data_IF_162432035399
#
_entry.id   IF_162432035399
#
_cell.length_a   1.000
_cell.length_b   1.000
_cell.length_c   1.000
_cell.angle_alpha   90.00
_cell.angle_beta   90.00
_cell.angle_gamma   90.00
#
_symmetry.space_group_name_H-M   'P 1'
#
loop_
_entity.id
_entity.type
_entity.pdbx_description
1 polymer ?
#
# COMPACT_ATOMS: atom_id res chain seq x y z
N UNK A 1 68.12 29.56 21.04
CA UNK A 1 66.97 29.64 20.19
C UNK A 1 66.54 28.10 20.41
N UNK A 2 65.27 27.91 20.76
CA UNK A 2 64.43 26.80 21.52
C UNK A 2 63.25 26.97 21.45
N UNK A 3 62.28 27.16 20.49
CA UNK A 3 60.94 26.92 19.54
C UNK A 3 60.71 26.65 18.38
N UNK A 4 60.64 25.42 18.23
CA UNK A 4 59.66 24.62 17.43
C UNK A 4 59.78 23.08 17.37
N UNK A 5 58.11 22.77 17.88
CA UNK A 5 57.70 21.15 17.68
C UNK A 5 56.88 21.16 19.27
N UNK A 6 55.86 21.79 18.99
CA UNK A 6 54.98 21.97 19.87
C UNK A 6 53.59 21.80 18.99
N UNK A 7 53.54 21.95 17.73
CA UNK A 7 52.08 22.07 17.02
C UNK A 7 51.82 21.01 16.00
N UNK A 8 52.38 19.66 16.14
CA UNK A 8 51.68 18.67 15.85
C UNK A 8 50.95 17.36 16.03
N UNK A 9 50.82 17.62 17.34
CA UNK A 9 50.13 16.06 18.29
C UNK A 9 49.10 16.97 18.36
N UNK A 10 48.58 18.33 18.28
CA UNK A 10 47.03 18.65 18.79
C UNK A 10 46.16 18.69 17.14
N UNK A 11 46.84 18.33 15.84
CA UNK A 11 46.69 18.66 14.58
C UNK A 11 46.28 17.20 14.17
N UNK A 12 46.52 16.01 14.91
CA UNK A 12 46.49 14.65 14.52
C UNK A 12 45.44 13.94 14.76
N UNK A 13 44.74 14.34 16.12
CA UNK A 13 43.80 14.47 17.03
C UNK A 13 42.86 14.99 16.95
N UNK A 14 42.86 16.13 16.25
CA UNK A 14 41.43 16.57 15.47
C UNK A 14 41.00 16.27 14.32
N UNK A 15 42.19 15.58 13.83
CA UNK A 15 41.81 14.78 12.27
C UNK A 15 40.78 13.60 12.85
N UNK A 16 41.48 12.68 13.33
CA UNK A 16 41.38 11.31 13.98
C UNK A 16 39.70 11.67 14.58
N UNK A 17 39.50 13.27 15.54
CA UNK A 17 37.87 12.77 15.53
C UNK A 17 36.80 13.48 14.63
N UNK A 18 37.47 14.32 13.77
CA UNK A 18 36.58 14.37 12.39
C UNK A 18 36.35 12.89 11.50
N UNK A 19 37.22 12.55 11.80
CA UNK A 19 37.52 10.53 10.67
C UNK A 19 36.08 10.02 11.61
N UNK A 20 35.81 10.28 13.42
CA UNK A 20 35.05 9.21 14.02
C UNK A 20 33.79 9.63 13.85
N UNK A 21 33.27 11.14 13.53
CA UNK A 21 31.42 11.68 12.90
C UNK A 21 31.13 10.53 12.48
N UNK A 22 30.19 9.61 13.42
CA UNK A 22 29.20 9.53 11.72
C UNK A 22 28.62 10.44 10.97
N UNK A 23 28.73 10.18 9.55
CA UNK A 23 28.04 10.69 9.16
C UNK A 23 26.87 10.38 8.67
N UNK A 24 25.73 10.50 10.27
CA UNK A 24 24.45 10.73 9.93
C UNK A 24 23.89 11.36 8.83
N UNK A 25 23.68 10.74 7.52
CA UNK A 25 22.52 10.76 7.19
C UNK A 25 21.41 10.46 7.67
N UNK A 26 21.22 11.11 8.38
CA UNK A 26 19.75 11.92 9.21
C UNK A 26 18.75 12.72 8.12
N UNK A 27 18.07 11.46 7.40
CA UNK A 27 17.05 12.55 6.69
C UNK A 27 16.69 13.29 7.49
N UNK A 28 16.31 14.51 7.32
CA UNK A 28 16.23 15.50 8.36
C UNK A 28 14.52 15.64 8.54
N UNK A 29 14.08 15.51 9.31
CA UNK A 29 13.09 15.64 9.53
C UNK A 29 13.08 16.66 10.75
N UNK A 30 13.35 18.14 9.72
CA UNK A 30 13.91 19.09 10.28
C UNK A 30 12.02 19.91 10.92
N UNK A 31 12.18 19.55 12.04
CA UNK A 31 11.21 19.93 12.91
C UNK A 31 11.36 21.80 13.13
N UNK A 32 10.32 22.69 12.41
CA UNK A 32 10.46 24.35 12.81
C UNK A 32 10.02 24.84 11.52
N UNK A 33 10.52 24.59 10.65
CA UNK A 33 9.39 25.23 9.25
C UNK A 33 8.53 24.34 8.65
N UNK A 34 7.13 24.96 8.02
CA UNK A 34 5.93 24.36 7.78
C UNK A 34 6.36 23.69 6.90
N UNK A 35 6.79 22.11 7.16
CA UNK A 35 7.44 21.02 5.95
C UNK A 35 6.71 20.73 5.11
N UNK A 36 6.81 21.25 3.94
CA UNK A 36 5.80 20.20 2.40
C UNK A 36 5.61 18.48 2.83
N UNK A 37 4.78 18.20 2.23
CA UNK A 37 4.34 16.78 2.52
C UNK A 37 5.05 16.35 1.77
N UNK A 38 5.51 15.18 2.90
CA UNK A 38 6.89 14.45 2.42
C UNK A 38 6.39 13.42 0.57
N UNK A 39 7.64 13.80 -0.13
CA UNK A 39 7.51 12.97 -1.36
C UNK A 39 6.85 11.78 -1.43
N UNK A 40 7.73 10.65 -0.82
CA UNK A 40 7.90 9.78 -0.45
C UNK A 40 6.85 9.26 1.16
N UNK A 41 6.12 8.43 1.11
CA UNK A 41 5.04 8.22 2.46
C UNK A 41 6.45 7.47 3.19
N UNK A 42 5.65 7.47 5.07
CA UNK A 42 6.98 6.71 5.57
C UNK A 42 6.25 5.46 5.64
N UNK A 43 7.44 4.02 5.61
CA UNK A 43 7.62 3.02 5.31
C UNK A 43 6.84 2.32 6.71
N UNK A 44 5.70 1.71 7.02
CA UNK A 44 5.60 1.14 7.73
C UNK A 44 4.86 0.04 7.41
N UNK A 45 5.75 -1.46 7.67
CA UNK A 45 5.14 -2.77 7.74
C UNK A 45 3.82 -2.90 8.29
N UNK A 46 3.00 -3.79 7.46
CA UNK A 46 1.28 -4.37 7.88
C UNK A 46 1.65 -4.84 9.26
N UNK A 47 2.57 -5.82 9.24
CA UNK A 47 3.00 -6.78 10.71
C UNK A 47 3.00 -5.66 12.00
N UNK A 48 3.93 -5.00 11.54
CA UNK A 48 4.00 -3.75 12.67
C UNK A 48 2.87 -3.01 13.12
N UNK A 49 2.11 -2.79 12.36
CA UNK A 49 0.96 -1.80 12.29
C UNK A 49 0.18 -2.58 12.96
N UNK A 50 -0.20 -3.85 12.76
CA UNK A 50 -0.87 -5.13 13.20
C UNK A 50 -0.67 -4.94 14.82
N UNK A 51 0.52 -5.12 14.90
CA UNK A 51 0.91 -5.34 16.23
C UNK A 51 0.48 -4.19 17.27
N UNK A 52 0.92 -2.73 17.32
CA UNK A 52 0.23 -1.46 17.29
C UNK A 52 -1.17 -0.91 17.50
N UNK A 53 -1.99 -1.68 16.30
CA UNK A 53 -3.37 -1.69 16.10
C UNK A 53 -3.91 -2.78 17.54
N UNK A 54 -2.99 -3.97 17.43
CA UNK A 54 -4.00 -5.12 18.84
C UNK A 54 -3.60 -4.61 19.81
N UNK A 55 -2.17 -3.73 20.39
CA UNK A 55 -2.14 -3.52 21.61
C UNK A 55 -2.85 -1.91 21.55
N UNK A 56 -3.55 -1.39 20.95
CA UNK A 56 -4.05 -0.08 21.30
C UNK A 56 -5.25 -0.66 21.34
N UNK A 57 -6.12 -1.32 20.62
CA UNK A 57 -7.93 -1.99 20.88
C UNK A 57 -7.59 -3.20 22.27
N UNK A 58 -6.59 -3.69 22.68
CA UNK A 58 -6.15 -3.94 23.88
C UNK A 58 -6.92 -6.10 23.68
N UNK A 59 -7.00 -6.14 22.87
CA UNK A 59 -6.88 -7.59 21.91
C UNK A 59 -5.90 -8.61 21.92
N UNK A 60 -4.88 -8.17 22.60
CA UNK A 60 -3.70 -8.81 22.62
C UNK A 60 -2.34 -7.49 22.68
N UNK A 61 -1.68 -8.21 23.84
CA UNK A 61 0.03 -7.09 23.81
C UNK A 61 0.90 -7.70 23.91
N UNK A 62 1.33 -8.06 22.37
CA UNK A 62 2.25 -8.72 21.98
C UNK A 62 3.44 -8.44 21.42
N UNK A 63 5.14 -8.71 21.15
CA UNK A 63 5.85 -8.20 19.85
C UNK A 63 5.88 -9.42 18.68
N UNK A 64 4.92 -9.96 18.94
CA UNK A 64 4.77 -11.42 18.03
C UNK A 64 3.79 -10.52 16.62
N UNK A 65 4.19 -10.47 15.65
CA UNK A 65 3.24 -9.58 14.49
C UNK A 65 2.37 -10.95 14.32
N UNK A 66 2.16 -12.13 13.68
CA UNK A 66 1.53 -13.31 13.58
C UNK A 66 0.61 -13.48 14.91
N UNK A 67 0.83 -13.45 16.16
CA UNK A 67 -0.55 -13.28 16.87
C UNK A 67 -0.75 -11.85 17.23
N UNK A 68 -0.50 -11.12 16.96
CA UNK A 68 -1.53 -9.60 16.76
C UNK A 68 -2.27 -9.43 15.67
N UNK A 69 -1.60 -10.02 13.91
CA UNK A 69 -2.98 -10.54 12.94
C UNK A 69 -3.52 -11.32 13.16
N UNK A 70 -3.24 -12.57 13.88
CA UNK A 70 -4.33 -13.74 13.80
C UNK A 70 -5.34 -12.87 14.64
N UNK A 71 -5.06 -12.28 15.88
CA UNK A 71 -6.48 -11.74 16.94
C UNK A 71 -6.91 -11.08 16.50
N UNK A 72 -6.58 -9.69 15.57
CA UNK A 72 -7.53 -9.21 14.97
C UNK A 72 -8.00 -9.71 13.80
N UNK A 73 -7.46 -10.17 13.38
CA UNK A 73 -8.58 -11.41 12.32
C UNK A 73 -9.71 -12.02 13.24
N UNK A 74 -9.09 -12.64 14.19
CA UNK A 74 -10.52 -13.21 15.44
C UNK A 74 -11.75 -12.24 15.45
N UNK A 75 -11.63 -11.01 15.38
CA UNK A 75 -12.54 -9.74 15.82
C UNK A 75 -12.77 -9.26 14.53
N UNK A 76 -12.49 -9.73 13.06
CA UNK A 76 -12.92 -9.37 12.10
C UNK A 76 -11.85 -8.25 11.48
N UNK A 77 -11.19 -7.77 12.23
CA UNK A 77 -9.91 -6.67 11.75
C UNK A 77 -9.00 -7.28 10.66
N UNK A 78 -9.61 -7.35 8.97
CA UNK A 78 -8.64 -7.61 8.24
C UNK A 78 -8.49 -7.22 7.30
N UNK A 79 -7.60 -6.90 6.56
CA UNK A 79 -7.69 -6.37 4.86
C UNK A 79 -8.39 -7.36 4.24
N UNK A 80 -9.22 -6.75 3.32
CA UNK A 80 -9.63 -7.90 2.20
C UNK A 80 -8.44 -8.94 1.56
N UNK A 81 -7.36 -8.81 1.52
CA UNK A 81 -6.21 -9.97 0.67
C UNK A 81 -5.60 -10.67 1.83
N UNK A 82 -5.86 -10.30 3.32
CA UNK A 82 -4.99 -10.94 4.55
C UNK A 82 -4.22 -9.91 4.87
N UNK A 83 -3.49 -10.35 6.23
CA UNK A 83 -2.14 -9.56 6.55
C UNK A 83 -1.24 -10.02 5.48
N UNK A 84 -0.18 -9.18 5.27
CA UNK A 84 0.72 -9.27 4.84
C UNK A 84 1.98 -8.72 5.25
N UNK A 85 2.58 -9.21 6.11
CA UNK A 85 4.01 -8.36 7.23
C UNK A 85 4.40 -7.11 7.02
N UNK A 86 5.06 -8.11 5.80
CA UNK A 86 6.26 -7.40 5.01
C UNK A 86 5.85 -6.35 4.25
N UNK A 87 4.80 -6.02 3.72
CA UNK A 87 4.04 -5.06 2.91
C UNK A 87 3.58 -4.00 3.32
N UNK A 88 4.08 -2.53 2.78
CA UNK A 88 3.73 -1.22 3.52
C UNK A 88 2.11 -0.73 3.60
N UNK A 89 1.74 -0.36 4.75
CA UNK A 89 0.49 0.38 5.00
C UNK A 89 0.64 1.61 4.08
N UNK A 90 -0.60 1.08 3.13
CA UNK A 90 -1.10 2.36 2.09
C UNK A 90 -2.47 2.57 2.74
N UNK A 91 -2.64 4.21 1.49
CA UNK A 91 -3.80 4.69 1.97
C UNK A 91 -5.36 3.75 2.06
N UNK A 92 -5.41 2.78 1.07
CA UNK A 92 -6.43 1.89 0.80
C UNK A 92 -6.41 0.96 1.52
N UNK A 93 -5.44 0.66 2.72
CA UNK A 93 -5.27 -0.61 3.52
C UNK A 93 -5.78 0.32 4.36
N UNK A 94 -5.24 1.56 5.16
CA UNK A 94 -5.94 2.43 6.32
C UNK A 94 -7.53 2.54 5.91
N UNK A 95 -7.96 2.86 4.72
CA UNK A 95 -9.20 2.84 4.59
C UNK A 95 -10.41 1.57 4.94
N UNK A 96 -9.66 0.39 4.62
CA UNK A 96 -9.88 -0.92 4.52
C UNK A 96 -10.14 -1.33 6.37
N UNK A 97 -8.99 -0.99 7.37
CA UNK A 97 -8.97 -1.50 8.91
C UNK A 97 -9.74 -0.31 9.13
N UNK A 98 -9.95 0.80 9.17
CA UNK A 98 -10.82 1.32 9.53
C UNK A 98 -12.08 1.46 9.16
N UNK A 99 -12.85 1.06 8.46
CA UNK A 99 -14.05 0.10 8.19
C UNK A 99 -14.37 -1.30 9.03
N UNK A 100 -13.12 -1.80 9.09
CA UNK A 100 -13.30 -2.85 10.03
C UNK A 100 -13.31 -2.89 11.51
N UNK A 101 -12.43 -1.81 12.06
CA UNK A 101 -12.77 -1.34 13.60
C UNK A 101 -14.31 -1.00 13.65
N UNK A 102 -14.31 -0.21 12.32
CA UNK A 102 -16.09 0.16 12.90
C UNK A 102 -16.53 -0.81 12.81
N UNK A 103 -16.59 -1.63 12.04
CA UNK A 103 -17.46 -2.63 11.55
C UNK A 103 -17.83 -3.90 13.09
N UNK A 104 -16.45 -3.71 13.52
CA UNK A 104 -16.24 -4.53 14.75
C UNK A 104 -16.66 -3.91 15.90
N UNK A 105 -16.46 -2.55 16.58
CA UNK A 105 -17.31 -2.13 17.26
C UNK A 105 -18.74 -2.28 17.24
N UNK A 106 -18.93 -1.88 16.17
CA UNK A 106 -20.36 -2.30 16.10
C UNK A 106 -21.29 -3.08 16.41
N UNK A 107 -20.32 -4.41 15.88
CA UNK A 107 -20.69 -5.96 16.23
C UNK A 107 -20.25 -6.14 17.84
N UNK A 108 -20.44 -5.10 18.33
CA UNK A 108 -19.83 -5.54 20.11
C UNK A 108 -18.52 -6.68 20.17
N UNK A 109 -17.62 -6.78 19.07
CA UNK A 109 -16.63 -8.03 18.84
C UNK A 109 -15.47 -6.87 19.99
N UNK A 110 -15.57 -5.69 19.90
CA UNK A 110 -14.18 -4.57 20.63
C UNK A 110 -15.03 -4.16 22.30
N UNK A 111 -14.18 -4.17 23.55
CA UNK A 111 -14.73 -3.48 24.24
C UNK A 111 -15.27 -2.23 24.95
N UNK A 112 -14.87 -1.32 23.34
CA UNK A 112 -15.43 -0.09 23.10
C UNK A 112 -16.13 0.13 22.35
N UNK A 113 -16.70 1.30 22.74
CA UNK A 113 -17.49 2.17 21.76
C UNK A 113 -16.80 2.50 20.54
N UNK A 114 -17.68 2.48 19.36
CA UNK A 114 -17.35 2.55 17.54
C UNK A 114 -16.89 3.89 17.80
N UNK A 115 -16.42 5.30 18.63
CA UNK A 115 -16.41 6.19 18.28
C UNK A 115 -14.53 6.14 19.33
N UNK A 116 -14.64 5.89 20.50
CA UNK A 116 -13.64 5.11 20.76
C UNK A 116 -12.13 4.77 20.28
N UNK A 117 -13.06 3.62 19.86
CA UNK A 117 -12.12 2.34 19.06
C UNK A 117 -11.82 2.81 17.59
N UNK A 118 -12.31 4.04 16.88
CA UNK A 118 -11.70 5.07 15.56
C UNK A 118 -10.72 5.68 16.69
N UNK A 119 -11.03 6.85 17.47
CA UNK A 119 -10.25 7.32 18.48
C UNK A 119 -8.58 6.41 18.54
N UNK A 120 -8.71 5.12 18.85
CA UNK A 120 -7.34 4.60 19.14
C UNK A 120 -7.07 3.97 17.57
N UNK A 121 -7.47 4.23 16.95
CA UNK A 121 -6.72 3.80 15.43
C UNK A 121 -5.98 4.88 14.64
N UNK A 122 -6.76 5.90 14.90
CA UNK A 122 -6.34 7.61 14.64
C UNK A 122 -5.13 7.35 15.40
N UNK A 123 -4.95 7.34 16.90
CA UNK A 123 -3.94 7.65 17.81
C UNK A 123 -2.63 6.48 17.07
N UNK A 124 -2.80 5.34 16.56
CA UNK A 124 -2.08 4.20 16.21
C UNK A 124 -1.44 4.92 14.69
N UNK A 125 -2.33 5.46 13.81
CA UNK A 125 -1.71 6.51 12.50
C UNK A 125 -0.67 7.70 12.69
N UNK A 126 -1.11 8.24 13.83
CA UNK A 126 -0.59 9.30 14.48
C UNK A 126 0.82 9.06 14.88
N UNK A 127 0.68 7.70 15.77
CA UNK A 127 2.38 6.97 16.63
C UNK A 127 3.50 6.92 15.27
N UNK A 128 2.49 6.36 14.38
CA UNK A 128 3.50 5.41 13.25
C UNK A 128 3.62 6.55 12.22
N UNK A 129 3.48 7.94 12.40
CA UNK A 129 3.52 8.93 11.36
C UNK A 129 2.95 8.78 9.86
N UNK A 130 1.99 8.15 10.06
CA UNK A 130 1.51 7.53 8.74
C UNK A 130 0.60 9.02 8.50
N UNK A 131 -0.10 9.60 9.32
CA UNK A 131 -0.70 10.75 8.99
C UNK A 131 -1.82 10.91 7.85
N UNK A 132 -2.37 9.77 7.34
CA UNK A 132 -3.65 9.91 6.48
C UNK A 132 -4.71 9.44 7.44
N UNK A 133 -5.51 9.99 6.80
CA UNK A 133 -6.92 9.76 6.94
C UNK A 133 -7.75 9.72 5.93
N UNK A 134 -8.53 8.26 6.01
CA UNK A 134 -9.51 7.89 4.84
C UNK A 134 -10.19 9.23 4.57
N UNK A 135 -10.78 9.28 3.22
CA UNK A 135 -11.87 10.15 2.86
C UNK A 135 -13.31 9.54 3.05
N UNK A 136 -14.13 10.12 3.72
CA UNK A 136 -15.70 10.24 3.54
C UNK A 136 -16.19 11.47 2.98
N UNK A 137 -17.39 11.34 2.43
CA UNK A 137 -18.08 12.33 1.78
C UNK A 137 -18.27 13.33 2.24
N UNK A 138 -18.43 14.64 2.42
CA UNK A 138 -18.74 15.83 3.51
C UNK A 138 -17.59 15.64 4.33
N UNK A 139 -16.64 15.09 4.71
CA UNK A 139 -15.64 15.62 5.40
C UNK A 139 -15.09 16.38 5.05
N UNK A 140 -14.37 17.34 5.72
CA UNK A 140 -13.33 18.15 5.84
C UNK A 140 -11.78 18.03 6.23
N UNK A 141 -10.91 18.53 5.96
CA UNK A 141 -9.58 18.35 6.38
C UNK A 141 -9.83 18.59 7.86
N UNK A 142 -8.72 16.82 8.77
CA UNK A 142 -8.96 17.87 9.83
C UNK A 142 -7.89 18.23 10.83
N UNK A 143 -8.48 19.01 11.97
CA UNK A 143 -7.82 20.09 12.39
C UNK A 143 -6.50 19.39 12.84
N UNK A 144 -6.63 18.34 13.07
CA UNK A 144 -5.46 17.45 14.09
C UNK A 144 -4.19 16.82 12.81
N UNK A 145 -4.33 16.61 11.97
CA UNK A 145 -2.92 17.00 10.69
C UNK A 145 -2.41 18.11 11.09
N UNK A 146 -0.83 17.25 10.57
CA UNK A 146 -0.18 18.20 10.29
C UNK A 146 -0.33 18.78 9.24
N UNK A 147 -0.29 20.44 9.45
CA UNK A 147 -0.81 21.19 7.91
C UNK A 147 0.22 21.65 7.64
N UNK A 148 0.62 21.47 6.20
CA UNK A 148 1.76 22.09 5.67
C UNK A 148 1.27 22.91 4.70
N UNK A 149 2.65 23.83 4.07
CA UNK A 149 1.76 25.44 4.03
C UNK A 149 1.50 25.59 2.02
N UNK A 150 1.62 24.42 1.55
CA UNK A 150 1.42 23.58 -0.01
C UNK A 150 1.89 22.69 -0.42
N UNK A 151 1.26 22.10 -1.72
CA UNK A 151 1.54 21.38 -2.37
C UNK A 151 2.94 21.70 -2.91
N UNK A 152 3.95 20.79 -2.98
CA UNK A 152 6.05 20.82 -3.36
C UNK A 152 5.23 21.58 -4.96
N UNK A 153 6.29 22.09 -5.29
CA UNK A 153 6.96 22.19 -6.30
C UNK A 153 7.34 21.30 -7.30
N UNK A 154 6.79 21.11 -8.65
CA UNK A 154 6.95 20.11 -9.36
C UNK A 154 8.69 19.99 -9.26
N UNK A 155 9.41 20.94 -9.47
CA UNK A 155 11.12 20.89 -9.43
C UNK A 155 11.48 20.30 -7.60
N UNK A 156 10.58 20.34 -6.65
CA UNK A 156 10.80 19.51 -5.54
C UNK A 156 10.83 18.16 -5.68
N UNK A 157 9.69 17.80 -6.62
CA UNK A 157 8.83 16.18 -6.58
C UNK A 157 10.18 15.63 -8.05
N UNK A 158 10.93 16.00 -8.66
CA UNK A 158 11.77 15.66 -9.91
C UNK A 158 13.32 15.44 -8.80
N UNK A 159 13.37 16.76 -8.07
CA UNK A 159 15.27 16.94 -7.69
C UNK A 159 15.14 15.57 -6.77
N UNK A 160 13.86 15.03 -5.84
CA UNK A 160 13.56 14.00 -5.29
C UNK A 160 14.11 12.68 -5.94
N UNK A 161 13.20 12.79 -7.07
CA UNK A 161 13.39 11.23 -7.60
C UNK A 161 14.73 11.05 -8.22
N UNK A 162 15.25 12.15 -8.52
CA UNK A 162 16.69 12.40 -8.99
C UNK A 162 17.90 11.59 -7.92
N UNK A 163 17.82 12.48 -6.98
CA UNK A 163 18.65 12.29 -5.59
C UNK A 163 18.31 10.96 -4.04
N UNK A 164 17.18 11.10 -4.54
CA UNK A 164 16.88 9.73 -3.57
C UNK A 164 16.42 8.39 -4.39
N UNK A 165 15.88 8.86 -5.34
CA UNK A 165 15.76 7.65 -6.11
C UNK A 165 13.73 8.05 -6.25
N UNK A 166 13.07 6.93 -6.93
CA UNK A 166 11.82 6.61 -6.69
C UNK A 166 11.33 5.74 -5.67
N UNK A 167 10.52 6.87 -5.10
CA UNK A 167 9.91 6.18 -3.46
C UNK A 167 8.74 4.92 -3.62
N UNK A 168 8.87 3.84 -2.59
CA UNK A 168 7.72 2.89 -2.79
C UNK A 168 6.50 3.15 -2.70
N UNK A 169 6.22 4.74 -2.24
CA UNK A 169 4.88 5.17 -2.47
C UNK A 169 4.48 6.66 -2.18
N UNK A 170 4.43 7.03 -3.38
CA UNK A 170 3.87 8.40 -3.10
C UNK A 170 2.89 8.88 -3.14
N UNK A 171 2.27 10.69 -2.76
CA UNK A 171 1.05 10.75 -3.15
C UNK A 171 0.43 11.91 -4.55
N UNK A 172 2.15 12.34 -4.96
CA UNK A 172 2.15 12.83 -6.65
C UNK A 172 2.58 12.17 -7.60
N UNK A 173 2.05 12.83 -8.54
CA UNK A 173 2.09 12.35 -9.99
C UNK A 173 3.74 12.03 -10.21
N UNK A 174 4.51 11.20 -10.42
CA UNK A 174 5.82 10.66 -10.67
C UNK A 174 5.53 11.31 -11.93
N UNK A 175 7.11 11.99 -12.11
CA UNK A 175 8.00 12.07 -12.82
C UNK A 175 7.86 11.17 -14.54
N UNK A 176 7.74 11.73 -15.82
CA UNK A 176 7.63 10.90 -16.91
C UNK A 176 8.09 9.48 -16.79
N UNK A 177 9.64 9.76 -16.85
CA UNK A 177 10.20 8.74 -16.87
C UNK A 177 10.54 7.49 -16.06
N UNK A 178 9.54 8.07 -14.79
CA UNK A 178 9.38 7.05 -13.81
C UNK A 178 7.67 6.24 -13.40
N UNK A 179 7.20 6.89 -14.64
CA UNK A 179 5.59 6.49 -14.34
C UNK A 179 4.92 4.85 -14.40
N UNK A 180 6.47 4.13 -15.59
CA UNK A 180 5.89 2.95 -15.91
C UNK A 180 6.32 1.97 -14.49
N UNK A 181 6.71 2.81 -13.51
CA UNK A 181 7.21 2.19 -12.64
C UNK A 181 6.04 2.02 -10.96
N UNK A 182 4.90 2.56 -11.46
CA UNK A 182 3.97 2.63 -10.26
C UNK A 182 2.47 2.32 -11.48
N UNK A 183 2.14 2.57 -10.08
CA UNK A 183 -0.23 1.61 -10.47
C UNK A 183 -0.57 3.03 -9.75
N UNK A 184 -1.56 3.54 -10.15
CA UNK A 184 -2.17 4.19 -9.87
C UNK A 184 -3.25 3.57 -9.05
N UNK A 185 -3.82 3.93 -7.61
CA UNK A 185 -5.05 3.54 -6.84
C UNK A 185 -6.13 4.63 -6.39
N UNK A 186 -7.34 4.22 -6.98
CA UNK A 186 -8.18 5.78 -7.03
C UNK A 186 -8.55 5.34 -5.34
N UNK A 187 -7.63 6.07 -4.13
CA UNK A 187 -8.31 5.43 -3.17
C UNK A 187 -7.86 7.18 -2.19
N UNK A 188 -9.08 7.74 -2.54
CA UNK A 188 -9.00 9.10 -1.80
C UNK A 188 -9.10 9.43 -0.62
N UNK A 189 -8.04 10.17 0.16
CA UNK A 189 -7.86 9.98 1.78
C UNK A 189 -6.91 11.68 2.00
N UNK A 190 -7.38 11.89 3.22
CA UNK A 190 -6.42 13.34 3.66
C UNK A 190 -5.17 13.15 3.99
N UNK A 191 -4.34 13.54 3.80
CA UNK A 191 -3.05 14.00 4.63
C UNK A 191 -1.89 14.90 4.35
N UNK A 192 -1.87 15.32 5.20
CA UNK A 192 -1.06 17.03 5.70
C UNK A 192 -2.33 18.44 5.64
N UNK A 193 -3.23 17.97 5.71
CA UNK A 193 -4.49 18.96 5.11
C UNK A 193 -4.65 18.96 3.84
N UNK A 194 -3.80 18.03 2.78
CA UNK A 194 -4.19 18.32 1.94
C UNK A 194 -5.40 16.57 1.62
N UNK A 195 -6.19 16.65 0.15
CA UNK A 195 -6.78 15.98 -0.23
C UNK A 195 -6.13 15.10 -1.50
N UNK A 196 -6.22 14.08 -1.69
CA UNK A 196 -5.46 13.17 -2.59
C UNK A 196 -6.69 11.98 -3.30
N UNK A 197 -7.16 11.90 -4.68
CA UNK A 197 -8.23 11.30 -5.30
C UNK A 197 -7.30 9.94 -5.14
N UNK A 198 -5.82 9.62 -4.60
CA UNK A 198 -5.44 8.33 -5.18
C UNK A 198 -3.89 8.78 -4.44
N UNK A 199 -2.98 7.43 -4.77
CA UNK A 199 -1.50 7.39 -4.61
C UNK A 199 -0.87 6.39 -5.49
N UNK A 200 -0.03 6.55 -6.05
CA UNK A 200 1.28 5.99 -6.75
C UNK A 200 1.54 5.08 -5.93
N UNK A 201 1.97 3.11 -6.16
CA UNK A 201 2.69 2.36 -5.25
C UNK A 201 3.78 1.75 -6.76
N UNK A 202 5.12 1.32 -6.11
CA UNK A 202 5.69 1.19 -6.78
C UNK A 202 5.13 -0.77 -7.30
N UNK A 203 5.30 -0.81 -8.69
CA UNK A 203 4.79 -1.97 -8.95
C UNK A 203 5.58 -3.29 -8.42
N UNK A 204 7.15 -3.38 -8.37
CA UNK A 204 7.94 -4.37 -7.75
C UNK A 204 8.85 -3.56 -7.42
N UNK A 205 9.19 -3.70 -5.74
CA UNK A 205 9.71 -3.48 -4.98
C UNK A 205 10.68 -4.11 -3.63
N UNK A 206 12.27 -4.13 -3.26
CA UNK A 206 12.13 -4.60 -2.04
C UNK A 206 13.56 -3.70 -1.70
N UNK A 207 12.79 -3.68 -0.01
CA UNK A 207 13.39 -2.56 0.22
C UNK A 207 13.84 -2.94 1.44
N UNK A 208 15.53 -3.11 1.90
CA UNK A 208 16.02 -3.43 3.62
C UNK A 208 16.12 -1.46 4.05
N UNK A 209 15.32 -1.78 5.31
CA UNK A 209 14.99 -0.36 6.17
C UNK A 209 16.38 -0.33 7.23
N UNK A 210 16.48 0.70 6.95
CA UNK A 210 17.61 0.72 8.47
C UNK A 210 17.17 -0.14 10.03
N UNK A 211 17.71 -1.08 10.17
CA UNK A 211 17.15 -2.17 11.71
C UNK A 211 17.23 -3.53 11.25
N UNK A 212 17.19 -3.97 9.97
CA UNK A 212 17.21 -4.80 9.80
C UNK A 212 15.67 -5.83 8.99
N UNK A 213 14.80 -5.01 9.04
CA UNK A 213 13.11 -5.16 8.63
C UNK A 213 13.27 -4.89 6.88
N UNK A 214 12.55 -5.47 6.02
CA UNK A 214 12.63 -5.71 4.59
C UNK A 214 11.06 -5.13 4.68
N UNK A 215 10.78 -4.43 3.60
CA UNK A 215 9.32 -3.48 3.16
C UNK A 215 9.71 -4.30 1.84
N UNK A 216 8.31 -5.33 1.30
CA UNK A 216 8.48 -5.80 -0.25
C UNK A 216 7.00 -5.71 -0.64
N UNK A 217 6.67 -5.27 -1.62
CA UNK A 217 5.60 -6.67 -2.27
C UNK A 217 6.00 -7.81 -2.79
N UNK A 218 6.95 -8.82 -2.12
CA UNK A 218 7.05 -10.30 -2.38
C UNK A 218 7.02 -10.86 -0.88
N UNK A 219 5.88 -11.63 -0.91
CA UNK A 219 5.73 -12.52 0.14
C UNK A 219 6.02 -13.64 -0.19
N UNK A 220 6.71 -14.83 0.80
CA UNK A 220 7.11 -15.91 0.55
C UNK A 220 6.14 -16.60 1.08
N UNK A 221 5.22 -17.57 0.40
CA UNK A 221 4.90 -18.88 1.06
C UNK A 221 5.19 -19.96 1.06
N UNK A 222 5.56 -20.37 2.12
CA UNK A 222 6.31 -21.09 2.91
C UNK A 222 5.49 -22.68 2.83
N UNK A 223 4.22 -22.36 2.48
CA UNK A 223 3.33 -23.99 2.66
C UNK A 223 3.61 -24.64 1.07
N UNK A 224 3.74 -23.42 0.05
CA UNK A 224 3.93 -23.97 -1.22
C UNK A 224 5.18 -24.03 -1.68
N UNK A 225 6.43 -23.42 -0.92
CA UNK A 225 7.32 -22.92 -0.85
C UNK A 225 7.91 -22.09 -2.47
N UNK A 226 6.55 -21.03 -2.62
CA UNK A 226 6.68 -20.02 -3.64
C UNK A 226 6.93 -18.81 -2.90
N UNK A 227 7.77 -17.82 -3.77
CA UNK A 227 7.36 -16.30 -3.40
C UNK A 227 5.88 -15.85 -4.50
N UNK A 228 5.04 -15.01 -4.21
CA UNK A 228 4.33 -14.19 -4.84
C UNK A 228 4.66 -13.04 -4.77
N UNK A 229 4.42 -12.64 -5.74
CA UNK A 229 4.05 -10.56 -6.06
C UNK A 229 3.19 -10.19 -6.04
N UNK A 230 3.23 -9.31 -5.08
CA UNK A 230 1.69 -8.49 -4.50
C UNK A 230 1.74 -7.31 -5.95
N UNK A 231 0.74 -7.57 -6.87
CA UNK A 231 0.07 -6.49 -7.46
C UNK A 231 -1.08 -5.62 -6.83
N UNK A 232 -0.30 -3.80 -6.71
CA UNK A 232 -1.24 -3.13 -5.75
C UNK A 232 -2.84 -3.19 -6.51
N UNK A 233 -2.76 -2.81 -7.75
CA UNK A 233 -4.36 -2.54 -8.29
C UNK A 233 -5.11 -4.17 -8.03
N UNK A 234 -4.96 -5.00 -8.34
CA UNK A 234 -5.47 -6.38 -8.06
C UNK A 234 -5.79 -6.76 -6.27
N UNK A 235 -4.92 -6.26 -5.07
CA UNK A 235 -5.02 -6.02 -4.17
C UNK A 235 -5.74 -5.29 -3.63
N UNK A 236 -5.99 -3.52 -4.60
CA UNK A 236 -7.25 -2.72 -4.18
C UNK A 236 -8.62 -3.39 -4.44
N UNK A 237 -8.40 -3.87 -5.36
CA UNK A 237 -9.73 -4.61 -5.80
C UNK A 237 -10.29 -6.06 -5.28
N UNK A 238 -9.92 -6.13 -4.19
CA UNK A 238 -10.02 -7.59 -3.21
C UNK A 238 -9.05 -8.71 -3.65
N UNK A 239 -8.70 -8.65 -5.04
CA UNK A 239 -8.17 -9.76 -5.46
C UNK A 239 -7.04 -10.84 -4.92
N UNK A 240 -7.11 -11.93 -4.89
CA UNK A 240 -6.60 -12.66 -5.09
C UNK A 240 -5.31 -12.96 -5.46
N UNK A 241 -3.69 -13.03 -4.87
CA UNK A 241 -2.36 -13.18 -5.97
C UNK A 241 -2.68 -14.59 -7.35
N UNK A 242 -3.07 -13.72 -8.64
CA UNK A 242 -2.87 -14.41 -9.41
C UNK A 242 -1.74 -15.06 -9.49
N UNK A 243 -1.19 -16.56 -9.55
CA UNK A 243 0.37 -16.80 -8.93
C UNK A 243 1.04 -16.81 -10.26
N UNK A 244 1.92 -15.28 -10.18
CA UNK A 244 3.01 -15.23 -11.02
C UNK A 244 4.20 -15.97 -10.11
N UNK A 245 4.03 -17.29 -10.13
CA UNK A 245 4.78 -18.14 -8.84
C UNK A 245 5.89 -18.57 -10.18
N UNK A 246 7.05 -18.43 -9.75
CA UNK A 246 8.65 -19.24 -10.49
C UNK A 246 8.37 -20.89 -10.52
N UNK A 247 7.53 -21.61 -11.35
CA UNK A 247 7.28 -22.74 -10.95
C UNK A 247 8.33 -23.94 -10.98
N UNK A 248 9.68 -23.57 -10.50
CA UNK A 248 10.88 -24.53 -10.54
C UNK A 248 11.63 -24.13 -9.03
N UNK A 249 11.68 -25.02 -8.24
CA UNK A 249 12.40 -25.10 -6.83
C UNK A 249 13.76 -24.89 -6.98
N UNK A 250 14.64 -25.18 -7.54
CA UNK A 250 16.15 -24.62 -8.02
C UNK A 250 16.51 -23.34 -7.56
N UNK A 251 15.92 -22.62 -7.46
CA UNK A 251 16.66 -21.27 -7.70
C UNK A 251 15.92 -19.97 -6.96
N UNK A 252 15.14 -20.29 -5.35
CA UNK A 252 14.62 -19.62 -4.22
C UNK A 252 16.08 -18.72 -3.70
N UNK A 253 15.80 -17.54 -4.04
CA UNK A 253 17.09 -16.92 -3.82
C UNK A 253 16.34 -16.07 -2.59
N UNK A 254 16.66 -16.48 -1.40
CA UNK A 254 16.35 -16.39 0.35
C UNK A 254 16.63 -14.67 -0.09
N UNK A 255 15.13 -14.47 -0.26
CA UNK A 255 15.71 -12.65 -0.33
C UNK A 255 16.02 -12.29 0.85
N UNK A 256 16.59 -12.44 1.82
CA UNK A 256 17.24 -12.19 3.10
C UNK A 256 16.09 -11.59 3.91
N UNK A 257 15.04 -11.93 3.64
CA UNK A 257 13.34 -11.34 4.60
C UNK A 257 13.51 -12.53 5.59
N UNK A 258 13.35 -11.90 6.93
CA UNK A 258 13.20 -12.65 8.07
C UNK A 258 11.84 -13.61 7.87
N UNK A 259 11.89 -14.78 8.09
CA UNK A 259 11.03 -15.88 7.95
C UNK A 259 9.67 -15.31 8.49
N UNK A 260 8.89 -15.58 8.06
CA UNK A 260 7.69 -15.31 8.81
C UNK A 260 6.45 -16.67 8.55
N UNK A 261 6.52 -17.58 9.29
CA UNK A 261 5.98 -19.20 9.08
C UNK A 261 4.73 -19.18 8.30
N UNK A 262 3.77 -18.48 8.15
CA UNK A 262 2.49 -18.57 8.25
C UNK A 262 1.57 -16.90 7.59
N UNK A 263 1.11 -17.22 6.20
CA UNK A 263 -0.13 -16.49 5.75
C UNK A 263 -1.06 -16.70 5.86
N UNK A 264 -2.15 -15.85 6.21
CA UNK A 264 -3.31 -16.08 6.83
C UNK A 264 -3.72 -16.09 5.69
N UNK A 265 -3.90 -16.62 4.67
CA UNK A 265 -4.91 -16.50 3.47
C UNK A 265 -6.13 -17.13 3.99
N UNK A 266 -7.27 -16.39 3.78
CA UNK A 266 -8.41 -16.84 4.03
C UNK A 266 -8.64 -17.14 5.33
N UNK A 267 -8.39 -16.30 6.37
CA UNK A 267 -9.53 -16.21 7.35
C UNK A 267 -11.12 -17.02 6.91
N UNK A 268 -11.38 -17.16 7.43
CA UNK A 268 -12.89 -18.11 6.95
C UNK A 268 -13.64 -17.15 6.96
N UNK A 269 -14.19 -16.60 5.79
CA UNK A 269 -14.97 -15.48 5.87
C UNK A 269 -16.51 -16.01 6.55
N UNK A 270 -16.49 -16.19 7.42
CA UNK A 270 -17.99 -16.40 7.90
C UNK A 270 -19.20 -16.20 7.27
N UNK A 271 -19.68 -17.02 6.20
CA UNK A 271 -20.72 -16.52 5.13
C UNK A 271 -21.92 -16.54 6.20
N UNK A 272 -22.59 -15.30 6.12
CA UNK A 272 -23.72 -14.54 6.46
C UNK A 272 -24.58 -16.14 6.29
N UNK A 273 -25.34 -16.63 7.29
CA UNK A 273 -26.26 -17.77 6.94
C UNK A 273 -27.01 -17.18 6.03
N UNK A 274 -26.78 -17.98 5.14
CA UNK A 274 -28.25 -18.08 4.01
C UNK A 274 -29.50 -18.68 4.57
N UNK A 275 -29.91 -17.95 5.63
CA UNK A 275 -31.38 -18.21 5.66
C UNK A 275 -32.40 -17.22 5.01
N UNK A 276 -33.00 -17.51 4.26
CA UNK A 276 -34.22 -17.56 3.49
C UNK A 276 -34.35 -18.46 2.61
N UNK A 277 -34.88 -19.66 3.26
CA UNK A 277 -35.64 -20.54 2.32
C UNK A 277 -36.70 -20.22 2.60
N UNK A 278 -37.22 -19.09 1.24
CA UNK A 278 -38.76 -18.64 0.78
C UNK A 278 -39.31 -19.94 0.21
N UNK A 279 -39.91 -21.01 0.71
CA UNK A 279 -41.24 -21.33 0.06
C UNK A 279 -42.36 -21.03 -0.37
N UNK A 280 -42.97 -21.27 -1.97
CA UNK A 280 -43.96 -20.81 -2.64
C UNK A 280 -43.95 -20.23 -3.46
N UNK A 281 -43.96 -20.95 -4.39
CA UNK A 281 -44.88 -21.27 -5.54
C UNK A 281 -45.04 -22.08 -6.62
N UNK A 282 -45.93 -22.99 -6.87
CA UNK A 282 -46.28 -23.77 -8.39
C UNK A 282 -46.77 -23.37 -9.02
N UNK A 283 -46.08 -23.54 -10.49
CA UNK A 283 -46.71 -23.34 -11.90
C UNK A 283 -45.88 -24.28 -12.97
N UNK A 284 -46.59 -25.02 -13.05
CA UNK A 284 -47.02 -25.41 -14.45
C UNK A 284 -45.93 -25.41 -15.60
N UNK A 285 -46.21 -26.54 -15.96
CA UNK A 285 -46.45 -26.83 -18.07
C UNK A 285 -44.83 -27.48 -18.13
N UNK A 286 -44.51 -29.12 -18.37
CA UNK A 286 -44.04 -29.61 -19.24
C UNK A 286 -42.90 -29.79 -20.55
N UNK A 287 -41.75 -30.03 -20.34
CA UNK A 287 -41.91 -30.80 -21.56
C UNK A 287 -40.64 -32.23 -21.57
N UNK A 288 -41.15 -33.53 -21.51
CA UNK A 288 -40.23 -34.52 -21.78
C UNK A 288 -38.98 -34.34 -23.14
N UNK A 289 -38.11 -35.08 -23.15
CA UNK A 289 -37.33 -35.80 -24.12
C UNK A 289 -36.15 -35.50 -23.28
N UNK A 290 -35.46 -36.90 -23.58
CA UNK A 290 -35.46 -38.59 -24.41
C UNK A 290 -34.14 -39.02 -23.79
N UNK A 291 -34.04 -39.99 -23.05
CA UNK A 291 -32.68 -40.68 -22.79
C UNK A 291 -32.15 -41.66 -24.18
N UNK A 292 -30.70 -41.11 -23.90
CA UNK A 292 -29.89 -42.52 -24.75
C UNK A 292 -28.18 -42.14 -24.45
N UNK A 293 -27.24 -42.84 -24.31
CA UNK A 293 -25.81 -42.76 -23.30
C UNK A 293 -25.05 -42.92 -24.36
N UNK A 294 -23.92 -42.47 -23.57
CA UNK A 294 -22.47 -43.30 -23.48
C UNK A 294 -21.73 -43.80 -24.99
N UNK A 295 -20.68 -42.60 -25.56
CA UNK A 295 -19.93 -43.12 -26.43
C UNK A 295 -18.28 -43.01 -26.38
N UNK A 296 -17.37 -43.34 -25.77
CA UNK A 296 -16.44 -42.63 -25.60
C UNK A 296 -15.43 -42.96 -26.79
N UNK A 297 -14.92 -41.43 -26.95
CA UNK A 297 -13.39 -41.98 -28.02
C UNK A 297 -12.54 -40.68 -28.24
N UNK A 298 -11.34 -40.42 -28.15
CA UNK A 298 -10.10 -39.21 -28.25
C UNK A 298 -10.34 -38.48 -29.36
N UNK A 299 -9.46 -38.16 -28.86
CA UNK A 299 -7.81 -37.02 -29.89
C UNK A 299 -9.05 -36.09 -30.68
N UNK A 300 -7.99 -34.34 -30.87
CA UNK A 300 -7.63 -33.72 -31.68
C UNK A 300 -7.12 -32.78 -31.26
N UNK A 301 -5.69 -32.36 -31.29
CA UNK A 301 -5.26 -31.07 -30.91
C UNK A 301 -5.91 -30.12 -31.87
N UNK A 302 -6.21 -29.07 -31.76
CA UNK A 302 -6.50 -27.42 -32.99
C UNK A 302 -5.94 -26.17 -32.58
N UNK A 303 -4.41 -25.68 -32.59
CA UNK A 303 -4.19 -24.74 -32.60
C UNK A 303 -4.76 -23.82 -33.73
N UNK A 304 -5.01 -22.60 -33.07
CA UNK A 304 -5.00 -21.41 -34.42
C UNK A 304 -3.52 -20.32 -33.91
N UNK A 305 -2.50 -20.58 -34.95
CA UNK A 305 -2.00 -19.69 -36.05
C UNK A 305 -2.95 -17.83 -36.03
N UNK A 306 -1.88 -17.05 -36.05
CA UNK A 306 -1.06 -16.60 -36.68
C UNK A 306 -1.39 -15.22 -37.10
N UNK A 307 -0.77 -14.18 -37.27
CA UNK A 307 -0.84 -13.17 -36.65
C UNK A 307 -1.55 -12.19 -37.90
N UNK A 308 -1.92 -11.49 -37.05
CA UNK A 308 -2.31 -9.66 -37.96
C UNK A 308 -1.80 -8.49 -37.84
N UNK A 309 -0.56 -8.18 -38.30
CA UNK A 309 -0.40 -6.87 -38.55
C UNK A 309 -1.05 -5.95 -39.21
N UNK A 310 -1.44 -4.73 -38.51
CA UNK A 310 -1.71 -3.51 -39.04
C UNK A 310 -1.09 -2.43 -38.62
N UNK A 311 -0.45 -1.61 -40.06
CA UNK A 311 0.16 -0.77 -40.25
C UNK A 311 -0.71 0.52 -40.65
N UNK A 312 -0.40 1.47 -40.44
CA UNK A 312 -0.27 2.76 -41.06
C UNK A 312 -1.94 3.23 -41.51
N UNK A 313 -2.02 4.69 -41.37
CA UNK A 313 -3.23 5.69 -41.71
C UNK A 313 -3.13 6.18 -41.00
N UNK A 314 -3.02 7.56 -40.30
CA UNK A 314 -2.49 8.74 -41.46
C UNK A 314 -3.90 9.78 -41.75
N UNK A 315 -3.70 10.73 -41.74
CA UNK A 315 -4.88 12.24 -42.03
C UNK A 315 -5.55 12.19 -40.83
N UNK A 316 -6.18 14.20 -40.39
CA UNK A 316 -5.69 15.25 -40.75
C UNK A 316 -6.04 16.23 -39.71
N UNK A 317 -5.57 17.14 -39.76
CA UNK A 317 -5.85 18.09 -38.88
C UNK A 317 -7.50 18.80 -39.83
N UNK A 318 -8.43 19.99 -39.10
CA UNK A 318 -8.33 21.22 -39.51
C UNK A 318 -8.14 22.38 -38.35
N UNK A 319 -8.07 23.56 -39.34
CA UNK A 319 -7.72 24.81 -38.63
C UNK A 319 -8.59 25.51 -38.12
N UNK A 320 -8.58 26.77 -38.03
CA UNK A 320 -9.47 27.71 -37.51
C UNK A 320 -10.23 27.78 -36.90
N UNK A 321 -10.83 29.18 -35.53
CA UNK A 321 -11.43 30.24 -35.85
C UNK A 321 -11.96 30.68 -34.04
N UNK A 322 -11.75 31.74 -34.23
CA UNK A 322 -12.88 32.40 -33.03
C UNK A 322 -12.20 33.00 -31.92
N UNK A 323 -11.45 34.49 -31.72
CA UNK A 323 -11.49 34.93 -30.69
C UNK A 323 -12.96 36.32 -30.80
N UNK A 324 -13.56 36.55 -29.62
CA UNK A 324 -13.60 37.89 -29.37
C UNK A 324 -13.64 38.06 -27.96
N UNK A 325 -12.19 39.03 -27.22
CA UNK A 325 -13.27 40.45 -27.25
C UNK A 325 -14.02 40.95 -25.97
N UNK A 326 -14.00 41.34 -25.12
CA UNK A 326 -15.14 41.98 -24.37
C UNK A 326 -14.54 41.61 -23.07
N UNK A 327 -14.68 42.38 -22.15
CA UNK A 327 -14.72 43.77 -22.14
C UNK A 327 -15.39 44.04 -20.11
N UNK A 328 -15.25 44.89 -19.59
CA UNK A 328 -14.85 45.19 -17.73
C UNK A 328 -16.16 45.27 -17.38
N UNK A 329 -15.93 45.24 -16.18
CA UNK A 329 -16.61 46.39 -15.18
C UNK A 329 -16.17 45.76 -13.24
N UNK A 330 -15.21 46.84 -13.00
CA UNK A 330 -15.30 47.12 -12.31
C UNK A 330 -16.47 47.23 -10.79
N UNK A 331 -16.84 46.82 -9.78
CA UNK A 331 -16.87 47.20 -8.26
C UNK A 331 -16.27 46.79 -7.10
#
# INVERSE_FOLDING_TARGET
MKRCARLTGMQLLLCLFLLSMPMAVSAETETGQAQQPPIGQQLVREGAFAIKLAEALEIVSTDNEVEAESKLAEVGIVPRNGWIADYPVTPDIIAELQGAVRASAEANKLHFEKDEALGRFQRVNQELSLGIRPYAEGDKAPDSQPKANGYPNPAVINNYYYQQGPPVVTYYTPPRDYYYLYSWIPSPFWSFGFWFPGFYVMNDFHLVVHGGYSVSNHYNDHRMHRVYRVDPRARYHGRTYGGIGVSRPRGFLSTGVPHSDRTIFNGSRNRAPSGYRGSGMPTTGGRTYGTAPRGSAPSFHRAPSGGSHRSMGGMTAPSRGGAPSGGGRRR
#
